data_IF_543008061336
#
_entry.id   IF_543008061336
#
_cell.length_a   1.000
_cell.length_b   1.000
_cell.length_c   1.000
_cell.angle_alpha   90.00
_cell.angle_beta   90.00
_cell.angle_gamma   90.00
#
_symmetry.space_group_name_H-M   'P 1'
#
loop_
_entity.id
_entity.type
_entity.pdbx_description
1 polymer ?
#
# COMPACT_ATOMS: atom_id res chain seq x y z
N UNK A 1 -4.14 4.49 17.72
CA UNK A 1 -5.01 3.80 17.12
C UNK A 1 -3.59 2.99 16.17
N UNK A 2 -3.99 1.85 15.45
CA UNK A 2 -2.92 1.59 14.67
C UNK A 2 -2.83 1.37 13.38
N UNK A 3 -1.76 2.02 12.58
CA UNK A 3 -1.50 1.97 11.35
C UNK A 3 0.02 1.16 11.02
N UNK A 4 -0.01 0.79 9.92
CA UNK A 4 1.12 0.24 8.78
C UNK A 4 2.07 1.09 8.76
N UNK A 5 3.30 0.78 8.63
CA UNK A 5 4.65 2.08 8.49
C UNK A 5 4.93 0.97 7.35
N UNK A 6 4.95 1.95 6.31
CA UNK A 6 6.03 1.17 5.05
C UNK A 6 6.82 2.52 4.29
N UNK A 7 7.66 2.42 3.41
CA UNK A 7 7.83 3.70 2.49
C UNK A 7 7.65 3.83 1.13
N UNK A 8 7.34 4.90 0.49
CA UNK A 8 7.09 5.38 -0.89
C UNK A 8 8.32 6.03 -1.33
N UNK A 9 9.44 5.65 -1.97
CA UNK A 9 10.43 6.30 -2.87
C UNK A 9 11.24 6.68 -1.64
N UNK A 10 11.31 5.95 -0.17
CA UNK A 10 12.51 6.14 0.76
C UNK A 10 11.71 7.11 1.53
N UNK A 11 10.53 7.79 1.72
CA UNK A 11 9.50 8.63 2.48
C UNK A 11 8.98 7.33 3.10
N UNK A 12 8.81 7.41 5.10
CA UNK A 12 7.76 6.69 5.85
C UNK A 12 6.45 7.33 5.74
N UNK A 13 5.84 6.52 5.52
CA UNK A 13 4.24 6.02 5.48
C UNK A 13 3.48 5.42 6.39
N UNK A 14 2.43 5.97 6.79
CA UNK A 14 1.49 5.11 7.65
C UNK A 14 0.24 5.14 7.45
N UNK A 15 -0.53 3.86 6.96
CA UNK A 15 -1.69 4.01 6.53
C UNK A 15 -2.43 2.78 7.88
N UNK A 16 -3.99 4.04 8.00
CA UNK A 16 -4.63 3.04 9.28
C UNK A 16 -4.80 1.80 8.72
N UNK A 17 -4.53 0.75 10.00
CA UNK A 17 -5.05 -0.58 9.81
C UNK A 17 -6.26 -1.07 9.61
N UNK A 18 -7.54 -0.11 9.82
CA UNK A 18 -9.00 -0.09 9.46
C UNK A 18 -9.27 -0.61 8.08
N UNK A 19 -8.00 -0.13 7.11
CA UNK A 19 -8.69 0.03 5.72
C UNK A 19 -7.48 -1.57 5.39
N UNK A 20 -6.82 -2.04 5.70
CA UNK A 20 -6.50 -3.30 5.35
C UNK A 20 -7.46 -4.79 5.62
N UNK A 21 -7.33 -5.04 4.93
CA UNK A 21 -8.03 -6.64 4.44
C UNK A 21 -6.59 -7.76 5.30
N UNK A 22 -5.51 -7.65 4.35
CA UNK A 22 -4.56 -8.57 5.10
C UNK A 22 -3.23 -8.22 4.01
N UNK A 23 -2.25 -8.63 4.44
CA UNK A 23 -0.62 -8.12 4.55
C UNK A 23 -0.13 -9.95 3.54
N UNK A 24 0.14 -9.84 2.52
CA UNK A 24 0.85 -10.88 2.13
C UNK A 24 1.92 -11.06 1.21
N UNK A 25 2.88 -12.20 1.35
CA UNK A 25 4.08 -11.87 1.09
C UNK A 25 4.38 -11.36 -0.81
N UNK A 26 5.20 -10.72 -1.00
CA UNK A 26 5.52 -10.34 -2.91
C UNK A 26 5.25 -11.59 -3.41
N UNK A 27 4.32 -11.50 -4.57
CA UNK A 27 4.15 -13.05 -5.64
C UNK A 27 4.64 -12.22 -6.94
N UNK A 28 5.11 -13.14 -7.93
CA UNK A 28 5.44 -12.56 -9.34
C UNK A 28 3.69 -12.01 -9.88
N UNK A 29 3.49 -11.25 -10.39
CA UNK A 29 2.37 -10.62 -11.27
C UNK A 29 2.16 -10.75 -12.69
N UNK A 30 1.03 -10.81 -12.71
CA UNK A 30 0.74 -11.55 -14.61
C UNK A 30 -0.33 -10.66 -14.94
N UNK A 31 -0.41 -11.05 -16.52
CA UNK A 31 -1.21 -9.64 -17.02
C UNK A 31 -1.16 -8.09 -16.48
N UNK A 32 -0.20 -7.28 -17.18
CA UNK A 32 -0.12 -6.27 -16.95
C UNK A 32 -1.56 -5.68 -17.04
N UNK A 33 -2.46 -4.59 -16.65
CA UNK A 33 -3.34 -3.56 -17.35
C UNK A 33 -3.02 -2.17 -16.85
N UNK A 34 -4.03 -1.02 -17.19
CA UNK A 34 -3.90 0.17 -17.49
C UNK A 34 -4.00 0.45 -16.03
N UNK A 35 -3.03 1.32 -15.48
CA UNK A 35 -3.44 1.78 -14.02
C UNK A 35 -2.43 0.60 -13.04
N UNK A 36 -2.07 -0.34 -13.72
CA UNK A 36 -1.65 -1.66 -12.53
C UNK A 36 -0.46 -2.20 -12.73
N UNK A 37 0.16 -2.78 -12.45
CA UNK A 37 1.76 -3.42 -12.52
C UNK A 37 1.63 -4.86 -13.35
N UNK A 38 0.23 -5.01 -12.45
CA UNK A 38 -0.36 -7.06 -13.05
C UNK A 38 -1.65 -7.13 -12.08
N UNK A 39 -2.25 -8.39 -12.44
CA UNK A 39 -2.62 -9.06 -10.97
C UNK A 39 -1.96 -10.19 -10.71
N UNK A 40 -2.77 -10.32 -9.47
CA UNK A 40 -2.15 -11.16 -8.61
C UNK A 40 -3.57 -12.46 -7.95
N UNK A 41 -3.37 -13.79 -7.78
CA UNK A 41 -4.36 -14.74 -7.26
C UNK A 41 -4.38 -14.04 -5.88
N UNK A 42 -5.38 -13.88 -5.15
CA UNK A 42 -5.58 -13.69 -3.93
C UNK A 42 -6.83 -14.49 -3.58
N UNK A 43 -6.94 -15.32 -2.52
CA UNK A 43 -8.07 -16.53 -2.05
C UNK A 43 -9.03 -16.63 -3.23
N UNK A 44 -8.31 -17.22 -4.19
CA UNK A 44 -9.28 -17.87 -5.39
C UNK A 44 -9.36 -16.88 -6.40
N UNK A 45 -9.22 -15.86 -6.45
CA UNK A 45 -9.77 -14.45 -7.65
C UNK A 45 -8.31 -13.52 -7.59
N UNK A 46 -8.07 -12.98 -8.82
CA UNK A 46 -7.69 -12.39 -9.46
C UNK A 46 -7.63 -10.92 -8.93
N UNK A 47 -6.76 -10.29 -8.53
CA UNK A 47 -7.02 -8.62 -7.96
C UNK A 47 -5.41 -8.00 -8.71
N UNK A 48 -5.87 -6.58 -8.66
CA UNK A 48 -5.31 -5.61 -9.54
C UNK A 48 -4.25 -5.52 -8.46
N UNK A 49 -2.62 -5.32 -9.04
CA UNK A 49 -1.68 -4.95 -7.81
C UNK A 49 -1.27 -3.15 -8.52
N UNK A 50 -0.97 -2.36 -7.36
CA UNK A 50 -0.55 -0.85 -7.70
C UNK A 50 1.02 -1.01 -6.99
N UNK A 51 2.17 -1.15 -7.62
CA UNK A 51 3.80 -0.68 -7.23
C UNK A 51 3.75 0.36 -6.94
N UNK A 52 3.49 1.07 -5.58
CA UNK A 52 3.59 2.37 -4.89
C UNK A 52 4.92 3.29 -5.04
N UNK A 53 5.97 2.64 -5.13
CA UNK A 53 7.18 2.68 -5.63
C UNK A 53 7.27 2.97 -7.04
N UNK A 54 6.73 2.67 -7.90
CA UNK A 54 6.92 2.80 -9.26
C UNK A 54 5.96 3.79 -9.76
N UNK A 55 4.99 3.89 -9.20
CA UNK A 55 4.05 4.93 -9.96
C UNK A 55 4.48 6.27 -9.04
N UNK A 56 5.00 6.36 -8.12
CA UNK A 56 5.43 7.79 -7.29
C UNK A 56 6.85 7.99 -7.78
N UNK A 57 8.07 7.60 -8.33
CA UNK A 57 9.34 7.74 -7.93
C UNK A 57 9.94 6.84 -9.96
N UNK A 58 9.05 6.25 -10.20
CA UNK A 58 9.45 5.49 -11.59
C UNK A 58 10.12 4.49 -11.58
N UNK A 59 10.49 4.02 -10.70
CA UNK A 59 11.49 3.00 -10.08
C UNK A 59 10.49 1.84 -9.60
N UNK A 60 10.72 0.55 -9.56
CA UNK A 60 9.72 -0.39 -8.86
C UNK A 60 10.30 -0.65 -7.55
N UNK A 61 9.63 -0.52 -6.85
CA UNK A 61 9.85 -1.09 -5.39
C UNK A 61 10.90 -2.21 -5.23
N UNK A 62 11.74 -2.22 -4.51
CA UNK A 62 12.68 -3.44 -4.39
C UNK A 62 12.33 -4.46 -3.69
N UNK A 63 12.91 -5.55 -4.20
CA UNK A 63 12.46 -7.37 -3.45
C UNK A 63 13.03 -7.50 -2.92
N UNK A 64 12.64 -7.29 -1.30
CA UNK A 64 13.09 -7.10 -0.13
C UNK A 64 11.89 -8.31 0.53
N UNK A 65 12.85 -9.12 1.65
CA UNK A 65 11.96 -9.69 2.43
C UNK A 65 10.64 -9.14 3.30
N UNK A 66 10.78 -7.47 2.74
CA UNK A 66 9.85 -6.20 3.64
C UNK A 66 8.91 -5.74 2.83
N UNK A 67 9.37 -5.89 1.73
CA UNK A 67 8.47 -5.49 0.20
C UNK A 67 7.20 -6.75 0.21
N UNK A 68 6.47 -5.99 0.70
CA UNK A 68 4.80 -7.03 0.77
C UNK A 68 3.56 -6.49 -0.18
N UNK A 69 2.77 -7.54 0.20
CA UNK A 69 1.03 -6.70 -0.64
C UNK A 69 0.07 -6.54 0.30
N UNK A 70 0.13 -5.38 0.57
CA UNK A 70 -1.31 -4.92 1.61
C UNK A 70 -2.48 -4.72 0.64
N UNK A 71 -3.72 -6.08 0.76
CA UNK A 71 -4.68 -6.12 0.34
C UNK A 71 -5.56 -4.89 1.33
N UNK A 72 -6.20 -4.43 -0.08
CA UNK A 72 -6.84 -3.03 0.95
C UNK A 72 -8.61 -3.36 0.10
N UNK A 73 -9.65 -2.71 0.36
CA UNK A 73 -10.93 -2.52 -0.69
C UNK A 73 -10.28 -1.56 -0.96
N UNK A 74 -10.70 -1.01 -2.57
CA UNK A 74 -10.53 -0.12 -3.54
C UNK A 74 -11.34 1.40 -2.98
N UNK A 75 -10.80 2.23 -2.75
CA UNK A 75 -11.68 3.66 -2.25
C UNK A 75 -12.66 3.72 -3.47
N UNK A 76 -12.30 3.35 -4.40
CA UNK A 76 -13.64 3.49 -5.60
C UNK A 76 -14.83 2.55 -6.13
N UNK A 77 -14.56 1.38 -5.73
CA UNK A 77 -15.67 0.57 -5.61
C UNK A 77 -15.18 -0.54 -4.13
N UNK A 78 -16.10 -0.98 -2.92
CA UNK A 78 -16.07 -1.45 -2.32
C UNK A 78 -16.05 -3.15 -2.72
N UNK A 79 -16.72 -3.27 -3.58
CA UNK A 79 -16.58 -5.07 -3.94
C UNK A 79 -15.26 -5.48 -4.44
N UNK A 80 -14.39 -4.27 -4.57
CA UNK A 80 -13.47 -4.67 -5.77
C UNK A 80 -12.30 -4.95 -4.41
N UNK A 81 -11.12 -5.76 -3.89
CA UNK A 81 -10.03 -5.56 -3.68
C UNK A 81 -8.63 -4.91 -4.58
N UNK A 82 -7.83 -4.66 -3.95
CA UNK A 82 -6.83 -4.28 -4.72
C UNK A 82 -5.03 -4.48 -3.75
N UNK A 83 -4.05 -4.99 -4.40
CA UNK A 83 -2.97 -5.33 -3.72
C UNK A 83 -1.76 -3.93 -3.83
N UNK A 84 -1.59 -3.59 -3.10
CA UNK A 84 -0.69 -2.55 -2.58
C UNK A 84 0.51 -3.20 -2.53
N UNK A 85 1.58 -2.91 -3.55
CA UNK A 85 3.36 -3.53 -2.96
C UNK A 85 4.13 -2.30 -2.48
N UNK A 86 4.03 -2.60 -1.05
CA UNK A 86 5.02 -1.37 -0.64
C UNK A 86 6.31 -1.81 0.48
N UNK A 87 7.41 -1.04 0.21
CA UNK A 87 8.71 -1.55 1.04
C UNK A 87 8.67 -1.30 2.23
N UNK A 88 9.21 -2.03 3.14
CA UNK A 88 9.40 -1.92 4.72
C UNK A 88 7.91 -1.98 5.31
N UNK A 89 7.01 -2.96 4.51
CA UNK A 89 5.33 -3.04 5.39
C UNK A 89 5.93 -4.09 6.39
N UNK A 90 6.90 -3.64 7.45
CA UNK A 90 6.85 -4.96 8.26
C UNK A 90 6.50 -4.47 9.86
N UNK A 91 5.99 -3.13 10.00
CA UNK A 91 5.75 -2.78 11.53
C UNK A 91 4.19 -2.08 11.56
N UNK A 92 3.17 -2.44 12.63
CA UNK A 92 2.24 -1.77 13.30
C UNK A 92 2.32 -0.81 13.95
N UNK A 93 2.03 0.40 14.16
CA UNK A 93 2.83 1.62 14.95
C UNK A 93 1.17 2.13 15.36
N UNK A 94 1.83 2.35 16.45
CA UNK A 94 0.57 3.38 17.41
C UNK A 94 0.70 4.44 17.48
N UNK A 95 -0.19 5.22 16.75
CA UNK A 95 -0.25 6.82 16.67
C UNK A 95 -1.53 7.53 17.03
N UNK A 96 -1.29 8.47 17.47
CA UNK A 96 -2.65 9.24 17.74
C UNK A 96 -3.12 9.89 16.28
N UNK A 97 -4.21 9.83 15.89
CA UNK A 97 -4.74 10.54 14.69
C UNK A 97 -4.37 12.13 13.99
N UNK A 98 -4.52 12.81 15.63
CA UNK A 98 -4.29 14.03 15.71
C UNK A 98 -2.62 14.29 15.67
N UNK A 99 -1.60 13.42 15.51
CA UNK A 99 -0.28 13.57 15.43
C UNK A 99 0.47 14.10 14.17
N UNK A 100 -0.75 13.65 13.30
CA UNK A 100 -0.64 13.65 11.90
C UNK A 100 -0.88 15.37 11.00
N UNK A 101 -0.30 16.22 11.59
CA UNK A 101 -0.66 17.63 11.25
C UNK A 101 0.52 18.53 10.69
N UNK A 102 1.29 18.20 9.70
CA UNK A 102 0.60 17.07 8.58
C UNK A 102 1.70 15.37 9.08
N UNK A 103 2.52 15.82 9.65
CA UNK A 103 3.59 14.97 9.58
C UNK A 103 3.80 14.66 11.55
N UNK A 104 3.69 12.99 12.04
CA UNK A 104 3.49 12.46 12.60
C UNK A 104 5.65 11.82 13.30
N UNK A 105 5.92 11.69 14.50
CA UNK A 105 7.18 11.20 14.58
C UNK A 105 7.58 10.09 14.78
N UNK A 106 7.49 9.27 13.73
CA UNK A 106 8.26 7.80 13.94
C UNK A 106 9.07 7.90 14.45
N UNK A 107 9.62 5.76 14.92
CA UNK A 107 11.08 5.67 14.57
C UNK A 107 12.08 6.04 14.34
N UNK A 108 11.70 6.61 13.23
CA UNK A 108 13.16 6.43 11.91
C UNK A 108 12.71 7.75 11.32
N UNK A 109 11.96 9.20 11.92
CA UNK A 109 11.90 10.29 11.48
C UNK A 109 10.51 10.25 11.88
N UNK A 110 10.22 11.45 10.66
CA UNK A 110 8.66 12.00 10.05
C UNK A 110 8.27 11.07 9.24
N UNK A 111 6.90 10.57 9.35
CA UNK A 111 6.34 9.80 8.79
C UNK A 111 4.78 10.91 8.18
N UNK A 112 4.28 10.43 7.22
CA UNK A 112 3.26 11.17 6.95
C UNK A 112 1.88 10.13 6.55
N UNK A 113 0.69 10.28 6.94
CA UNK A 113 -0.30 9.58 7.03
C UNK A 113 -0.96 9.24 5.42
N UNK A 114 -1.41 8.63 5.05
CA UNK A 114 -1.91 8.10 3.80
C UNK A 114 -3.02 7.80 3.75
N UNK A 115 -4.22 7.70 2.88
CA UNK A 115 -5.61 7.43 2.35
C UNK A 115 -5.57 6.13 1.23
N UNK A 116 -6.35 5.80 0.97
CA UNK A 116 -6.68 4.49 0.23
C UNK A 116 -6.52 5.74 -1.00
N UNK A 117 -7.75 6.28 -1.01
CA UNK A 117 -7.49 7.62 -2.17
C UNK A 117 -6.09 7.87 -2.50
N UNK A 118 -5.27 8.16 -2.15
CA UNK A 118 -4.08 8.88 -2.28
C UNK A 118 -2.99 7.76 -3.20
N UNK A 119 -3.49 6.50 -2.81
CA UNK A 119 -2.80 5.33 -2.88
C UNK A 119 -3.33 4.24 -4.36
N UNK A 120 -4.37 4.68 -4.46
CA UNK A 120 -4.56 3.91 -5.77
C UNK A 120 -5.91 4.87 -6.69
N UNK A 121 -5.30 4.48 -8.22
CA UNK A 121 -5.74 5.62 -8.90
C UNK A 121 -7.45 4.90 -9.37
N UNK A 122 -8.09 5.89 -9.79
CA UNK A 122 -9.92 5.93 -10.07
C UNK A 122 -9.68 4.89 -11.20
N UNK A 123 -8.95 5.29 -12.33
CA UNK A 123 -9.15 4.12 -13.08
C UNK A 123 -9.08 2.01 -13.12
N UNK A 124 -8.50 2.34 -11.64
CA UNK A 124 -8.10 0.83 -10.94
C UNK A 124 -9.68 0.59 -10.79
N UNK A 125 -9.89 -0.43 -11.32
CA UNK A 125 -10.87 -1.43 -10.94
C UNK A 125 -12.40 -0.75 -11.54
N UNK A 126 -11.91 0.11 -12.66
CA UNK A 126 -13.40 0.32 -13.22
C UNK A 126 -14.28 -0.22 -13.75
#
# INVERSE_FOLDING_TARGET
MLFLAFRIGGEAMALAAEHIVEIVPLVDLEQPRQGTQGVFQYRGQYIPAIDLSLRDTGHPARRRMSTRIVVIRSPWDEAQLVGLIAEGASAMLRFDPADFAPFAHGPDGLVQRVEPRDLVPQEVGA
#
